data_IF_119339845073
#
_entry.id   IF_119339845073
#
_cell.length_a   1.000
_cell.length_b   1.000
_cell.length_c   1.000
_cell.angle_alpha   90.00
_cell.angle_beta   90.00
_cell.angle_gamma   90.00
#
_symmetry.space_group_name_H-M   'P 1'
#
loop_
_entity.id
_entity.type
_entity.pdbx_description
1 polymer ?
#
# COMPACT_ATOMS: atom_id res chain seq x y z
N UNK A 1 17.14 -2.92 0.27
CA UNK A 1 17.14 -2.57 2.06
C UNK A 1 17.95 -3.26 3.36
N UNK A 2 18.58 -2.72 3.98
CA UNK A 2 19.05 -3.58 5.11
C UNK A 2 18.53 -3.31 5.90
N UNK A 3 17.61 -4.41 7.19
CA UNK A 3 16.78 -4.74 8.24
C UNK A 3 17.16 -3.39 8.98
N UNK A 4 18.10 -2.85 9.39
CA UNK A 4 17.97 -1.61 10.15
C UNK A 4 17.37 -0.17 9.07
N UNK A 5 17.30 -0.20 7.91
CA UNK A 5 16.80 1.13 7.25
C UNK A 5 15.17 0.74 7.66
N UNK A 6 14.92 -0.13 6.53
CA UNK A 6 13.56 -1.16 7.10
C UNK A 6 12.74 -0.92 8.21
N UNK A 7 13.48 -0.84 9.41
CA UNK A 7 13.04 -0.32 10.37
C UNK A 7 12.85 0.92 11.10
N UNK A 8 13.51 1.52 10.53
CA UNK A 8 13.60 3.15 10.67
C UNK A 8 13.08 3.65 10.26
N UNK A 9 12.64 3.35 8.93
CA UNK A 9 11.93 4.12 8.24
C UNK A 9 10.51 3.69 8.48
N UNK A 10 10.21 2.26 8.95
CA UNK A 10 9.07 1.97 9.56
C UNK A 10 8.86 2.73 10.92
N UNK A 11 9.39 2.94 11.78
CA UNK A 11 9.54 3.81 13.29
C UNK A 11 9.24 5.15 13.05
N UNK A 12 9.97 6.01 11.97
CA UNK A 12 9.39 6.91 11.09
C UNK A 12 7.99 7.25 11.22
N UNK A 13 7.65 6.97 10.38
CA UNK A 13 6.15 6.38 9.97
C UNK A 13 5.19 6.45 11.13
N UNK A 14 5.24 5.36 12.06
CA UNK A 14 4.92 5.43 13.58
C UNK A 14 5.16 5.94 14.87
N UNK A 15 5.60 7.37 14.60
CA UNK A 15 6.74 7.99 15.88
C UNK A 15 5.98 8.13 17.25
N UNK A 16 4.53 7.93 17.69
CA UNK A 16 3.94 8.26 18.98
C UNK A 16 3.62 7.22 19.48
N UNK A 17 3.67 7.21 21.15
CA UNK A 17 3.56 6.19 21.96
C UNK A 17 2.31 6.66 23.04
N UNK A 18 1.34 6.11 23.32
CA UNK A 18 0.79 5.84 24.39
C UNK A 18 0.36 4.25 24.60
N UNK A 19 0.19 3.30 25.51
CA UNK A 19 0.12 2.39 25.87
C UNK A 19 -1.80 1.42 25.83
N UNK A 20 -2.34 1.22 25.07
CA UNK A 20 -3.52 1.23 25.03
C UNK A 20 -3.89 -0.42 25.89
N UNK A 21 -4.32 -0.53 26.98
CA UNK A 21 -4.70 -2.09 27.06
C UNK A 21 -5.58 -2.89 26.99
N UNK A 22 -4.81 -3.58 25.72
CA UNK A 22 -5.63 -4.74 24.60
C UNK A 22 -5.66 -6.08 25.42
N UNK A 23 -5.05 -6.47 26.00
CA UNK A 23 -4.82 -7.78 26.36
C UNK A 23 -6.85 -8.85 26.73
N UNK A 24 -7.00 -7.83 27.34
CA UNK A 24 -8.39 -8.35 27.31
C UNK A 24 -9.25 -8.34 26.13
N UNK A 25 -8.95 -7.78 25.00
CA UNK A 25 -9.87 -7.97 24.07
C UNK A 25 -8.80 -9.41 22.48
N UNK A 26 -7.48 -9.43 22.93
CA UNK A 26 -6.78 -10.45 22.01
C UNK A 26 -7.41 -11.76 22.68
N UNK A 27 -7.46 -11.93 23.80
CA UNK A 27 -7.86 -13.12 24.45
C UNK A 27 -9.09 -13.78 23.37
N UNK A 28 -9.88 -12.12 23.64
CA UNK A 28 -11.40 -12.46 23.03
C UNK A 28 -11.46 -13.35 21.46
N UNK A 29 -10.20 -12.62 20.40
CA UNK A 29 -9.87 -13.07 19.80
C UNK A 29 -9.59 -14.22 19.19
N UNK A 30 -8.04 -14.36 20.49
CA UNK A 30 -7.56 -15.94 20.39
C UNK A 30 -9.29 -17.12 20.60
N UNK A 31 -9.89 -16.43 21.51
CA UNK A 31 -10.94 -17.70 21.85
C UNK A 31 -12.02 -17.71 20.16
N UNK A 32 -12.38 -16.38 20.08
CA UNK A 32 -13.23 -16.71 18.44
C UNK A 32 -12.47 -17.76 17.52
N UNK A 33 -11.15 -17.65 17.19
CA UNK A 33 -10.26 -18.19 16.13
C UNK A 33 -10.67 -19.57 16.52
N UNK A 34 -9.91 -20.18 17.52
CA UNK A 34 -10.42 -21.63 17.52
C UNK A 34 -11.69 -22.11 17.64
N UNK A 35 -12.88 -20.97 17.63
CA UNK A 35 -14.16 -21.74 16.90
C UNK A 35 -14.63 -21.77 15.35
N UNK A 36 -13.05 -20.93 14.50
CA UNK A 36 -13.70 -20.97 13.18
C UNK A 36 -13.47 -21.33 12.55
N UNK A 37 -13.97 -21.82 11.57
CA UNK A 37 -13.57 -23.15 10.02
C UNK A 37 -11.90 -22.74 10.12
N UNK A 38 -11.31 -23.41 9.68
CA UNK A 38 -10.13 -23.16 8.80
C UNK A 38 -10.46 -22.56 7.52
N UNK A 39 -9.92 -21.84 6.51
CA UNK A 39 -10.04 -20.87 5.67
C UNK A 39 -9.06 -20.58 5.12
N UNK A 40 -9.17 -20.23 3.71
CA UNK A 40 -7.52 -19.83 3.12
C UNK A 40 -7.17 -18.17 3.05
N UNK A 41 -7.91 -17.85 4.01
CA UNK A 41 -7.40 -16.67 4.65
C UNK A 41 -7.14 -16.84 6.23
N UNK A 42 -5.85 -15.83 6.39
CA UNK A 42 -5.26 -16.05 8.23
C UNK A 42 -5.14 -14.32 8.50
N UNK A 43 -5.35 -14.11 9.88
CA UNK A 43 -5.33 -13.17 10.10
C UNK A 43 -4.41 -12.74 11.66
N UNK A 44 -4.08 -11.66 11.51
CA UNK A 44 -3.11 -11.28 12.80
C UNK A 44 -3.16 -10.13 13.25
N UNK A 45 -2.48 -9.75 14.59
CA UNK A 45 -2.99 -8.48 15.38
C UNK A 45 -1.78 -8.09 15.36
N UNK A 46 -1.05 -7.00 15.04
CA UNK A 46 0.24 -6.30 14.64
C UNK A 46 -0.08 -4.56 15.87
N UNK A 47 1.32 -4.73 16.25
CA UNK A 47 1.73 -3.85 17.23
C UNK A 47 2.87 -3.20 16.29
N UNK A 48 2.53 -1.64 15.75
CA UNK A 48 3.30 -1.06 15.35
C UNK A 48 4.39 -0.53 16.41
N UNK A 49 3.86 -0.46 17.53
CA UNK A 49 5.45 0.11 18.71
C UNK A 49 6.02 -0.72 18.96
N UNK A 50 6.21 -2.39 19.53
CA UNK A 50 6.76 -3.12 19.32
C UNK A 50 7.56 -3.53 18.02
N UNK A 51 6.90 -3.88 17.22
CA UNK A 51 7.15 -4.41 16.07
C UNK A 51 6.72 -5.90 16.38
N UNK A 52 5.69 -5.80 16.98
CA UNK A 52 5.67 -7.70 17.00
C UNK A 52 4.08 -7.86 16.69
N UNK A 53 3.53 -9.30 16.90
CA UNK A 53 2.94 -9.82 16.24
C UNK A 53 2.18 -10.08 17.32
N UNK A 54 0.90 -9.55 18.02
CA UNK A 54 0.41 -9.89 19.35
C UNK A 54 -0.60 -11.32 18.96
N UNK A 55 -0.82 -11.30 18.11
CA UNK A 55 -1.61 -12.33 17.84
C UNK A 55 -1.36 -13.19 16.54
N UNK A 56 -1.33 -14.40 16.33
CA UNK A 56 -1.34 -14.88 14.43
C UNK A 56 -2.13 -16.05 14.54
N UNK A 57 -3.53 -16.17 13.51
CA UNK A 57 -4.40 -16.86 13.38
C UNK A 57 -4.06 -18.55 13.20
N UNK A 58 -4.73 -19.34 13.58
CA UNK A 58 -4.45 -20.64 13.23
C UNK A 58 -3.86 -21.17 11.66
N UNK A 59 -4.77 -20.35 11.14
CA UNK A 59 -4.72 -20.45 9.32
C UNK A 59 -3.68 -20.32 9.11
N UNK A 60 -2.64 -19.39 9.39
CA UNK A 60 -1.05 -19.28 8.91
C UNK A 60 -0.39 -20.12 8.31
N UNK A 61 -0.34 -21.19 9.41
CA UNK A 61 0.26 -21.97 8.66
C UNK A 61 -0.38 -22.69 7.35
N UNK A 62 -1.47 -22.76 7.34
CA UNK A 62 -2.62 -23.72 6.18
C UNK A 62 -2.19 -22.84 4.72
N UNK A 63 -2.23 -21.49 5.10
CA UNK A 63 -2.39 -20.39 3.86
C UNK A 63 -0.46 -20.55 3.48
N UNK A 64 0.21 -20.55 4.30
CA UNK A 64 1.90 -19.69 3.82
C UNK A 64 2.56 -21.52 4.02
N UNK A 65 2.06 -22.14 4.87
CA UNK A 65 3.34 -23.23 5.49
C UNK A 65 3.92 -23.35 6.61
N UNK A 66 4.34 -21.47 6.76
CA UNK A 66 5.54 -21.72 7.94
C UNK A 66 4.57 -21.33 9.12
N UNK A 67 5.25 -22.04 10.22
CA UNK A 67 5.35 -21.83 11.27
C UNK A 67 4.87 -20.62 12.26
N UNK A 68 3.93 -20.48 13.00
CA UNK A 68 3.33 -19.11 13.17
C UNK A 68 4.32 -18.54 14.61
N UNK A 69 5.15 -19.44 15.42
CA UNK A 69 5.88 -18.95 16.21
C UNK A 69 7.37 -18.23 15.70
N UNK A 70 7.56 -18.43 14.26
CA UNK A 70 8.92 -17.60 13.67
C UNK A 70 8.17 -16.49 13.54
N UNK A 71 6.76 -15.89 13.44
CA UNK A 71 6.07 -14.37 13.57
C UNK A 71 6.17 -13.91 14.88
N UNK A 72 5.67 -15.05 15.98
CA UNK A 72 6.12 -14.55 17.26
C UNK A 72 7.00 -13.91 18.04
N UNK A 73 8.31 -14.79 17.92
CA UNK A 73 8.83 -15.00 18.22
C UNK A 73 10.35 -13.75 17.44
N UNK A 74 10.11 -13.80 15.93
CA UNK A 74 10.86 -12.85 15.18
C UNK A 74 10.51 -11.54 15.09
N UNK A 75 9.14 -11.36 15.05
CA UNK A 75 7.95 -10.44 14.84
C UNK A 75 8.69 -9.68 13.36
N UNK A 76 8.07 -7.94 13.44
CA UNK A 76 8.23 -7.89 11.76
C UNK A 76 9.43 -7.59 10.99
N UNK A 77 10.03 -8.08 12.08
CA UNK A 77 11.86 -8.62 10.92
C UNK A 77 11.75 -10.11 10.18
N UNK A 78 10.98 -10.79 10.76
CA UNK A 78 10.56 -12.11 10.12
C UNK A 78 9.70 -11.42 8.71
N UNK A 79 9.14 -11.18 9.03
CA UNK A 79 7.73 -10.68 8.23
C UNK A 79 8.64 -10.00 6.95
N UNK A 80 9.24 -8.92 7.07
CA UNK A 80 9.71 -8.20 6.16
C UNK A 80 11.13 -8.78 5.30
N UNK A 81 11.59 -9.87 5.55
CA UNK A 81 12.45 -10.82 4.96
C UNK A 81 11.70 -11.90 4.20
N UNK A 82 10.56 -11.96 4.20
CA UNK A 82 9.59 -12.76 3.23
C UNK A 82 9.24 -11.91 1.88
N UNK A 83 8.92 -10.59 2.33
CA UNK A 83 8.46 -9.83 1.41
C UNK A 83 9.52 -9.54 0.05
N UNK A 84 8.77 -9.92 -1.19
CA UNK A 84 9.85 -9.75 -2.44
C UNK A 84 10.45 -8.25 -2.18
N UNK A 85 11.92 -8.35 -2.76
CA UNK A 85 12.35 -7.12 -2.32
C UNK A 85 12.44 -6.26 -3.00
N UNK A 86 11.97 -6.95 -4.31
CA UNK A 86 11.58 -4.84 -5.65
C UNK A 86 10.00 -4.72 -4.74
N UNK A 87 9.25 -5.76 -3.51
CA UNK A 87 8.17 -4.56 -3.21
C UNK A 87 7.98 -4.21 -2.06
N UNK A 88 9.06 -4.19 -1.37
CA UNK A 88 9.41 -4.30 0.18
C UNK A 88 9.43 -2.89 0.16
N UNK A 89 10.11 -1.73 -1.06
CA UNK A 89 10.61 -0.43 -1.17
C UNK A 89 9.10 0.36 -1.20
N UNK A 90 8.34 -0.37 -2.26
CA UNK A 90 7.00 0.12 -2.88
C UNK A 90 5.70 -0.03 -1.64
N UNK A 91 6.21 -1.13 -1.03
CA UNK A 91 5.05 -1.48 -0.01
C UNK A 91 5.47 -0.32 1.53
N UNK A 92 6.47 0.07 1.77
CA UNK A 92 7.10 1.02 3.13
C UNK A 92 6.52 2.35 2.18
N UNK A 93 6.99 2.63 0.87
CA UNK A 93 6.54 3.85 0.40
C UNK A 93 4.56 3.80 0.77
N UNK A 94 4.11 2.95 0.22
CA UNK A 94 2.36 2.83 0.11
C UNK A 94 2.40 2.97 1.48
N UNK A 95 2.81 2.26 2.74
CA UNK A 95 2.25 2.88 3.57
C UNK A 95 2.18 3.90 4.71
N UNK A 96 3.59 4.90 4.17
CA UNK A 96 3.87 5.78 3.87
C UNK A 96 3.02 7.12 3.68
N UNK A 97 2.22 7.20 2.49
CA UNK A 97 1.68 7.60 1.97
C UNK A 97 0.35 7.53 2.46
N UNK A 98 -0.25 6.38 2.77
CA UNK A 98 -1.41 6.44 3.71
C UNK A 98 -1.55 6.78 5.17
N UNK A 99 -0.11 6.89 5.56
CA UNK A 99 -0.35 7.30 6.64
C UNK A 99 -0.43 8.78 6.64
N UNK A 100 0.39 9.64 5.97
CA UNK A 100 0.32 11.04 5.34
C UNK A 100 -0.96 10.92 5.08
N UNK A 101 -1.85 10.46 4.23
CA UNK A 101 -3.12 10.69 3.68
C UNK A 101 -3.86 10.70 5.06
N UNK A 102 -3.92 9.80 5.40
CA UNK A 102 -4.53 9.39 6.95
C UNK A 102 -4.68 10.92 8.01
N UNK A 103 -3.42 10.96 8.30
CA UNK A 103 -3.28 11.93 9.22
C UNK A 103 -3.44 13.70 8.89
N UNK A 104 -3.95 13.76 7.19
CA UNK A 104 -3.79 15.02 6.94
C UNK A 104 -5.13 14.92 5.97
N UNK A 105 -6.14 13.79 5.85
CA UNK A 105 -7.16 14.23 5.20
C UNK A 105 -8.85 12.86 6.29
N UNK A 106 -7.81 12.41 7.34
CA UNK A 106 -9.14 11.97 8.02
C UNK A 106 -8.99 12.48 9.26
N UNK A 107 -10.83 13.15 9.75
CA UNK A 107 -10.56 13.57 10.66
C UNK A 107 -10.40 12.19 12.03
N UNK A 108 -10.04 12.74 13.19
CA UNK A 108 -9.52 11.99 13.99
C UNK A 108 -10.27 11.03 14.80
N UNK A 109 -11.64 11.35 14.60
CA UNK A 109 -12.91 11.24 15.35
C UNK A 109 -13.35 9.78 14.45
N UNK A 110 -13.35 9.82 13.01
CA UNK A 110 -13.13 9.06 11.49
C UNK A 110 -12.44 7.83 11.58
N UNK A 111 -11.45 8.07 12.26
CA UNK A 111 -9.41 7.06 11.99
C UNK A 111 -10.31 5.55 12.24
N UNK A 112 -11.00 5.39 13.45
CA UNK A 112 -11.73 4.18 13.58
C UNK A 112 -12.64 3.59 12.63
N UNK A 113 -13.30 4.26 11.54
CA UNK A 113 -13.89 3.99 10.53
C UNK A 113 -13.32 3.67 9.35
N UNK A 114 -11.88 3.87 9.50
CA UNK A 114 -11.11 3.44 7.77
C UNK A 114 -10.26 2.29 8.64
N UNK A 115 -10.46 1.92 6.73
CA UNK A 115 -10.07 0.24 6.16
C UNK A 115 -8.69 0.72 5.40
N UNK A 116 -7.63 0.09 5.46
CA UNK A 116 -6.48 0.02 4.33
C UNK A 116 -6.26 -1.66 4.44
N UNK A 117 -6.09 -1.62 2.19
CA UNK A 117 -5.53 -2.60 1.48
C UNK A 117 -4.71 -1.96 0.88
N UNK A 118 -3.38 -3.33 0.98
CA UNK A 118 -2.02 -3.39 -0.14
C UNK A 118 -2.25 -4.91 -0.20
N UNK A 119 -0.97 -4.88 -1.35
CA UNK A 119 -0.78 -6.34 -1.97
C UNK A 119 0.74 -6.06 -2.22
N UNK A 120 1.43 -7.39 -2.08
CA UNK A 120 2.74 -7.57 -2.27
C UNK A 120 2.89 -9.11 -2.40
N UNK A 121 4.26 -9.47 -3.16
CA UNK A 121 4.58 -10.86 -3.24
C UNK A 121 5.48 -11.47 -1.41
N UNK A 122 5.05 -12.96 -1.17
CA UNK A 122 5.41 -12.77 -0.06
C UNK A 122 6.20 -14.08 -0.30
N UNK A 123 6.83 -14.61 0.26
CA UNK A 123 7.56 -15.93 0.37
C UNK A 123 7.22 -17.00 1.49
N UNK A 124 6.41 -18.07 0.90
CA UNK A 124 6.08 -19.21 1.87
C UNK A 124 6.93 -19.92 1.90
N UNK A 125 6.71 -21.20 2.64
CA UNK A 125 7.45 -22.35 3.18
C UNK A 125 8.80 -23.23 2.18
N UNK A 126 7.60 -23.23 0.66
CA UNK A 126 8.89 -23.67 -0.20
C UNK A 126 9.23 -22.78 -1.29
N UNK A 127 9.76 -21.45 -0.43
CA UNK A 127 10.57 -20.75 -0.65
C UNK A 127 10.15 -20.05 -1.90
N UNK A 128 8.93 -20.45 -2.57
CA UNK A 128 7.92 -19.80 -3.79
C UNK A 128 7.21 -18.55 -3.17
N UNK A 129 7.20 -17.66 -4.38
CA UNK A 129 7.05 -16.29 -3.69
C UNK A 129 4.81 -16.12 -4.25
N UNK A 130 3.78 -16.17 -2.81
CA UNK A 130 2.59 -15.90 -4.02
C UNK A 130 2.44 -14.68 -3.39
N UNK A 131 1.02 -14.45 -4.13
CA UNK A 131 0.39 -12.76 -4.13
C UNK A 131 -0.05 -12.82 -2.60
N UNK A 132 0.25 -11.98 -1.92
CA UNK A 132 -1.27 -11.45 -0.85
C UNK A 132 -1.62 -10.01 -0.86
N UNK A 133 -2.86 -9.84 -0.51
CA UNK A 133 -3.73 -8.75 -0.24
C UNK A 133 -3.91 -8.71 1.09
N UNK A 134 -3.46 -7.77 1.95
CA UNK A 134 -4.14 -7.48 3.19
C UNK A 134 -4.69 -6.47 3.40
N UNK A 135 -5.51 -6.63 4.23
CA UNK A 135 -6.52 -5.86 4.81
C UNK A 135 -6.27 -5.66 6.28
N UNK A 136 -5.99 -4.33 6.74
CA UNK A 136 -6.39 -3.84 7.96
C UNK A 136 -7.17 -2.94 8.69
N UNK A 137 -7.54 -2.57 9.33
CA UNK A 137 -8.66 -1.99 10.29
C UNK A 137 -7.79 -1.87 11.65
N UNK A 138 -7.84 -0.47 11.94
CA UNK A 138 -6.99 -0.43 12.96
C UNK A 138 -7.66 -0.49 14.41
N UNK A 139 -7.23 -1.14 15.40
CA UNK A 139 -8.33 -1.10 16.78
C UNK A 139 -7.73 -0.37 17.55
N UNK A 140 -6.64 0.27 17.36
CA UNK A 140 -6.11 1.64 18.78
C UNK A 140 -4.82 2.41 17.67
N UNK A 141 -4.99 3.92 18.68
CA UNK A 141 -4.62 4.75 18.61
C UNK A 141 -3.82 5.42 19.62
N UNK A 142 -2.83 6.04 19.29
CA UNK A 142 -2.21 6.88 20.37
C UNK A 142 -2.66 8.30 19.94
N UNK A 143 -2.20 8.87 20.81
CA UNK A 143 -2.39 10.30 21.51
C UNK A 143 -2.98 11.29 20.32
N UNK A 144 -1.76 10.84 19.57
CA UNK A 144 -2.27 11.67 18.23
C UNK A 144 -2.90 11.16 16.98
N UNK A 145 -3.52 10.13 17.35
CA UNK A 145 -4.56 9.65 16.35
C UNK A 145 -3.42 8.82 15.37
N UNK A 146 -2.36 8.44 15.58
CA UNK A 146 -1.88 7.69 14.91
C UNK A 146 -2.42 5.74 15.14
N UNK A 147 -2.59 5.05 14.29
CA UNK A 147 -3.14 3.40 14.30
C UNK A 147 -1.82 2.84 14.79
N UNK A 148 -1.72 2.16 16.19
CA UNK A 148 -0.70 1.56 16.91
C UNK A 148 -1.03 0.02 17.04
N UNK A 149 -2.24 -0.43 16.81
CA UNK A 149 -2.63 -1.75 17.04
C UNK A 149 -3.85 -1.45 15.83
N UNK A 150 -3.58 -2.90 14.89
CA UNK A 150 -4.18 -3.36 13.68
C UNK A 150 -4.69 -4.82 13.67
N UNK A 151 -5.59 -5.27 13.73
CA UNK A 151 -6.15 -6.75 12.67
C UNK A 151 -6.02 -6.32 11.28
N UNK A 152 -4.96 -7.06 10.62
CA UNK A 152 -4.74 -7.77 9.14
C UNK A 152 -5.25 -8.51 8.83
N UNK A 153 -6.48 -8.64 8.25
CA UNK A 153 -6.38 -9.84 7.38
C UNK A 153 -5.57 -10.22 5.95
N UNK A 154 -5.58 -11.37 6.00
CA UNK A 154 -4.71 -11.37 4.68
C UNK A 154 -5.16 -12.77 3.70
N UNK A 155 -5.25 -12.39 2.40
CA UNK A 155 -5.84 -12.94 1.29
C UNK A 155 -4.62 -13.95 0.52
N UNK A 156 -4.41 -14.87 0.24
CA UNK A 156 -3.45 -15.59 -0.29
C UNK A 156 -3.54 -16.09 -1.86
N UNK A 157 -3.40 -15.27 -2.75
CA UNK A 157 -3.81 -15.58 -4.39
C UNK A 157 -2.72 -16.41 -5.10
N UNK A 158 -3.13 -16.89 -6.53
CA UNK A 158 -2.31 -17.77 -6.92
C UNK A 158 -1.49 -17.21 -7.47
N UNK A 159 0.03 -17.40 -7.47
CA UNK A 159 1.09 -16.38 -7.66
C UNK A 159 1.45 -16.29 -9.37
N UNK A 160 0.69 -16.83 -10.51
CA UNK A 160 0.83 -16.26 -11.59
C UNK A 160 -0.12 -15.16 -11.58
N UNK A 161 -1.28 -14.76 -10.88
CA UNK A 161 -1.46 -13.31 -11.23
C UNK A 161 -0.95 -12.24 -10.84
N UNK A 162 -0.58 -11.50 -12.06
CA UNK A 162 0.14 -10.16 -11.99
C UNK A 162 -0.88 -9.00 -11.59
N UNK A 163 -0.24 -8.70 -10.11
CA UNK A 163 -0.24 -7.55 -9.63
C UNK A 163 0.76 -6.40 -9.75
N UNK A 164 0.06 -5.32 -9.95
CA UNK A 164 0.32 -4.26 -9.29
C UNK A 164 0.76 -3.57 -7.95
N UNK A 165 1.99 -3.16 -6.99
CA UNK A 165 1.55 -2.90 -6.20
C UNK A 165 1.39 -1.69 -6.03
N UNK A 166 -0.53 -1.74 -5.34
CA UNK A 166 -1.28 -0.87 -4.75
C UNK A 166 -1.66 -1.21 -3.00
N UNK A 167 -2.08 0.50 -3.12
CA UNK A 167 -2.64 0.50 -1.32
C UNK A 167 -3.62 1.82 -1.95
N UNK A 168 -4.84 0.98 -0.77
CA UNK A 168 -6.22 2.37 -0.95
C UNK A 168 -6.67 2.29 0.60
N UNK A 169 -7.13 3.51 0.79
CA UNK A 169 -8.09 3.53 2.10
C UNK A 169 -9.29 4.04 1.94
N UNK A 170 -9.94 2.90 2.15
CA UNK A 170 -11.60 3.37 2.41
C UNK A 170 -12.40 3.75 4.06
N UNK A 171 -13.22 4.51 4.00
CA UNK A 171 -14.22 5.19 5.40
C UNK A 171 -15.42 5.16 5.39
N UNK A 172 -15.62 4.40 6.07
CA UNK A 172 -17.16 3.72 6.18
C UNK A 172 -18.03 5.40 6.55
N UNK A 173 -19.00 5.63 5.61
CA UNK A 173 -19.68 6.79 5.36
C UNK A 173 -21.14 6.75 6.33
N UNK A 174 -21.68 7.98 6.58
CA UNK A 174 -22.75 7.52 7.73
C UNK A 174 -24.17 6.67 6.92
N UNK A 175 -23.69 6.35 5.78
CA UNK A 175 -24.87 5.19 5.20
C UNK A 175 -24.49 3.94 5.27
N UNK A 176 -23.61 3.74 6.21
CA UNK A 176 -22.89 2.01 6.18
C UNK A 176 -22.03 1.64 4.81
N UNK A 177 -21.96 2.21 4.27
CA UNK A 177 -21.15 2.06 3.07
C UNK A 177 -19.54 2.27 3.43
N UNK A 178 -18.65 1.57 2.95
CA UNK A 178 -17.26 1.78 2.00
C UNK A 178 -16.91 2.69 1.08
N UNK A 179 -16.87 3.63 1.28
CA UNK A 179 -16.10 4.58 0.30
C UNK A 179 -14.56 4.56 -0.14
N UNK A 180 -14.37 4.62 -1.13
CA UNK A 180 -12.29 4.48 -1.45
C UNK A 180 -12.39 6.29 -1.13
N UNK A 181 -11.42 6.46 -0.24
CA UNK A 181 -11.53 7.65 -0.34
C UNK A 181 -9.56 7.92 -0.46
N UNK A 182 -8.70 6.84 -0.87
CA UNK A 182 -7.15 7.06 -1.33
C UNK A 182 -7.30 5.81 -2.42
N UNK A 183 -6.66 5.77 -3.04
CA UNK A 183 -5.97 4.56 -4.18
C UNK A 183 -4.74 5.54 -4.80
N UNK A 184 -3.81 4.77 -4.86
CA UNK A 184 -2.51 4.82 -5.56
C UNK A 184 -2.29 3.27 -6.25
N UNK A 185 -1.44 3.43 -7.53
CA UNK A 185 -0.46 2.15 -7.94
C UNK A 185 1.26 2.24 -7.48
N UNK A 186 1.87 2.03 -6.99
CA UNK A 186 3.18 2.08 -6.86
C UNK A 186 4.12 1.36 -7.60
N UNK A 187 3.43 0.94 -8.54
CA UNK A 187 4.51 -0.37 -9.63
C UNK A 187 4.10 0.29 -10.70
N UNK A 188 3.48 1.21 -11.05
CA UNK A 188 3.85 2.15 -11.80
C UNK A 188 5.02 3.08 -11.30
N UNK A 189 6.09 3.33 -12.50
CA UNK A 189 7.05 4.64 -12.25
C UNK A 189 6.20 6.06 -12.46
N UNK A 190 6.23 6.89 -10.71
CA UNK A 190 5.74 8.21 -10.65
C UNK A 190 5.87 8.91 -11.37
N UNK A 191 4.91 9.82 -11.75
CA UNK A 191 5.83 10.99 -13.22
C UNK A 191 7.01 11.64 -12.41
N UNK A 192 7.36 11.96 -11.29
CA UNK A 192 7.82 11.79 -10.33
C UNK A 192 9.62 11.62 -11.00
N UNK A 193 9.78 10.77 -11.13
CA UNK A 193 11.24 9.36 -11.33
C UNK A 193 11.36 9.47 -12.51
N UNK A 194 12.17 10.47 -12.91
CA UNK A 194 12.83 10.67 -14.71
C UNK A 194 11.96 11.36 -15.95
N UNK A 195 10.46 11.88 -14.75
CA UNK A 195 10.22 13.24 -16.15
C UNK A 195 10.55 14.31 -15.52
N UNK A 196 11.04 15.12 -16.82
CA UNK A 196 12.00 16.24 -16.96
C UNK A 196 10.28 17.82 -16.19
N UNK A 197 10.51 18.58 -16.39
CA UNK A 197 9.80 19.38 -15.75
C UNK A 197 8.87 20.24 -17.38
N UNK A 198 9.98 20.05 -18.47
CA UNK A 198 9.09 19.94 -19.75
C UNK A 198 8.20 18.68 -20.22
N UNK A 199 8.63 17.95 -19.74
CA UNK A 199 7.59 16.25 -20.11
C UNK A 199 6.36 16.55 -19.29
N UNK A 200 6.43 17.17 -17.95
CA UNK A 200 5.32 17.37 -17.31
C UNK A 200 3.98 18.40 -18.06
N UNK A 201 4.69 19.66 -18.26
CA UNK A 201 4.15 20.52 -18.79
C UNK A 201 3.18 19.96 -20.23
N UNK A 202 4.13 18.89 -21.25
CA UNK A 202 3.09 18.18 -22.24
C UNK A 202 2.23 17.20 -21.51
N UNK A 203 2.70 16.43 -20.83
CA UNK A 203 1.27 15.79 -20.02
C UNK A 203 0.15 16.47 -19.40
N UNK A 204 0.32 17.73 -18.66
CA UNK A 204 -0.57 18.26 -17.89
C UNK A 204 -1.64 18.71 -19.40
N UNK A 205 -0.71 19.48 -20.63
CA UNK A 205 -1.99 19.70 -21.65
C UNK A 205 -2.17 18.43 -22.48
N UNK A 206 -1.81 17.34 -22.65
CA UNK A 206 -2.06 15.60 -23.25
C UNK A 206 -3.64 15.38 -22.07
N UNK A 207 -3.51 15.65 -20.78
CA UNK A 207 -4.96 15.69 -19.98
C UNK A 207 -5.73 16.49 -20.29
N UNK A 208 -5.46 17.43 -21.19
CA UNK A 208 -6.93 18.30 -21.51
C UNK A 208 -7.07 18.38 -22.77
N UNK A 209 -6.53 16.96 -23.43
CA UNK A 209 -6.77 16.47 -24.95
C UNK A 209 -6.12 17.84 -26.12
N UNK A 210 -4.65 18.18 -25.42
CA UNK A 210 -4.62 19.54 -26.58
C UNK A 210 -3.37 18.64 -27.84
N UNK A 211 -3.87 18.54 -28.77
CA UNK A 211 -3.05 18.31 -30.03
C UNK A 211 -1.21 18.29 -29.72
N UNK A 212 -0.89 17.73 -30.06
CA UNK A 212 0.54 18.22 -30.65
C UNK A 212 0.90 19.57 -31.07
N UNK A 213 0.15 20.07 -32.36
CA UNK A 213 0.35 21.20 -32.63
C UNK A 213 -0.25 22.87 -31.81
N UNK A 214 -1.14 22.38 -31.15
CA UNK A 214 -1.58 23.27 -30.09
C UNK A 214 -0.89 23.59 -28.85
N UNK A 215 0.07 22.25 -28.28
CA UNK A 215 0.56 22.26 -27.10
C UNK A 215 2.09 22.88 -27.44
N UNK A 216 2.49 22.78 -28.85
CA UNK A 216 3.15 23.55 -29.56
C UNK A 216 3.16 25.16 -29.04
N UNK A 217 1.95 25.06 -29.60
CA UNK A 217 1.82 26.90 -29.43
C UNK A 217 1.81 27.37 -27.89
N UNK A 218 1.00 26.92 -27.10
CA UNK A 218 0.81 26.60 -25.34
C UNK A 218 2.72 26.75 -25.18
N UNK A 219 3.24 25.54 -25.64
CA UNK A 219 4.64 25.85 -24.87
C UNK A 219 5.75 26.35 -25.66
N UNK A 220 5.76 27.50 -26.44
CA UNK A 220 6.47 27.80 -27.78
C UNK A 220 7.45 27.26 -27.50
N UNK A 221 7.83 25.67 -28.36
CA UNK A 221 8.58 25.02 -28.88
C UNK A 221 7.84 24.30 -30.20
N UNK A 222 8.35 23.65 -30.98
CA UNK A 222 8.01 23.29 -32.75
C UNK A 222 6.85 21.74 -32.22
N UNK A 223 5.90 21.13 -33.21
CA UNK A 223 5.43 20.28 -32.81
C UNK A 223 6.35 18.65 -33.47
N UNK A 224 7.23 18.86 -33.92
CA UNK A 224 8.26 17.51 -33.64
C UNK A 224 9.19 17.58 -32.07
N UNK A 225 8.82 18.68 -31.54
CA UNK A 225 10.04 18.48 -30.10
C UNK A 225 8.64 17.95 -29.11
N UNK A 226 7.64 18.67 -29.77
CA UNK A 226 6.31 17.66 -28.62
C UNK A 226 6.65 16.48 -28.98
N UNK A 227 6.65 16.07 -29.96
CA UNK A 227 5.99 14.60 -30.76
C UNK A 227 7.32 14.01 -29.81
N UNK A 228 9.01 14.65 -29.48
CA UNK A 228 9.85 13.62 -28.84
C UNK A 228 9.53 13.96 -27.94
N UNK A 229 9.33 14.66 -26.79
CA UNK A 229 8.48 14.60 -25.22
C UNK A 229 7.52 13.49 -25.24
N UNK A 230 6.40 13.47 -26.24
CA UNK A 230 5.63 12.35 -26.17
C UNK A 230 6.40 10.86 -26.07
N UNK A 231 7.26 10.86 -26.93
CA UNK A 231 7.56 9.60 -26.72
C UNK A 231 8.64 8.59 -25.92
N UNK A 232 9.22 10.38 -25.63
CA UNK A 232 10.30 10.05 -24.41
C UNK A 232 9.46 9.62 -23.33
N UNK A 233 8.53 10.28 -22.83
CA UNK A 233 7.26 10.15 -21.90
C UNK A 233 7.03 8.94 -21.78
N UNK A 234 5.92 8.07 -22.78
CA UNK A 234 5.78 7.12 -22.71
C UNK A 234 6.81 5.95 -23.09
N UNK A 235 8.09 6.07 -23.34
CA UNK A 235 9.26 5.28 -22.94
C UNK A 235 9.70 5.10 -21.75
N UNK A 236 9.76 6.23 -20.76
CA UNK A 236 9.95 6.41 -19.37
C UNK A 236 9.45 5.65 -18.39
N UNK A 237 7.60 5.82 -18.96
CA UNK A 237 6.78 5.33 -17.98
C UNK A 237 6.53 3.72 -18.47
N UNK A 238 7.12 3.03 -19.78
CA UNK A 238 6.98 1.87 -20.31
C UNK A 238 5.52 1.57 -20.61
N UNK A 239 5.10 2.51 -21.06
CA UNK A 239 3.42 2.28 -21.60
C UNK A 239 3.31 2.71 -23.67
N UNK A 240 2.41 1.92 -23.90
CA UNK A 240 2.65 1.87 -25.43
C UNK A 240 1.92 3.33 -26.14
N UNK A 241 1.05 3.93 -25.53
CA UNK A 241 0.20 4.63 -26.18
C UNK A 241 -0.10 6.04 -25.73
N UNK A 242 -0.14 7.14 -25.67
CA UNK A 242 -0.81 8.24 -25.24
C UNK A 242 -2.13 8.34 -24.82
N UNK A 243 -3.12 7.42 -25.23
CA UNK A 243 -4.14 7.04 -24.85
C UNK A 243 -4.38 6.12 -23.23
N UNK A 244 -3.26 5.08 -23.19
CA UNK A 244 -2.96 4.69 -22.30
C UNK A 244 -2.62 5.76 -21.11
N UNK A 245 -1.57 6.65 -21.33
CA UNK A 245 -1.10 7.09 -20.18
C UNK A 245 -2.38 8.69 -19.91
N UNK A 246 -2.94 8.80 -20.74
CA UNK A 246 -4.22 9.68 -20.37
C UNK A 246 -5.24 8.36 -19.29
N UNK A 247 -5.36 7.62 -19.67
CA UNK A 247 -6.17 7.07 -19.37
C UNK A 247 -5.62 6.23 -17.49
N UNK A 248 -4.19 6.13 -17.13
CA UNK A 248 -3.77 6.11 -16.43
C UNK A 248 -4.11 7.49 -15.12
N UNK A 249 -3.91 8.66 -15.95
CA UNK A 249 -3.82 9.49 -15.07
C UNK A 249 -5.70 10.36 -14.56
N UNK A 250 -5.97 9.61 -15.33
CA UNK A 250 -7.68 10.19 -15.31
C UNK A 250 -8.59 9.08 -13.61
N UNK A 251 -7.36 7.81 -13.76
CA UNK A 251 -7.42 7.30 -12.34
C UNK A 251 -6.75 7.47 -11.18
N UNK A 252 -6.02 8.22 -11.72
CA UNK A 252 -4.78 8.72 -10.34
C UNK A 252 -4.55 10.35 -10.79
N UNK A 253 -5.46 10.88 -10.27
CA UNK A 253 -5.74 12.83 -10.10
C UNK A 253 -4.28 13.62 -9.76
N UNK A 254 -3.66 12.62 -8.56
CA UNK A 254 -2.67 13.03 -7.95
C UNK A 254 -1.23 12.52 -8.46
N UNK A 255 -1.39 12.58 -9.67
CA UNK A 255 0.31 11.98 -10.13
C UNK A 255 0.64 13.46 -11.08
N UNK A 256 -0.40 14.66 -11.15
CA UNK A 256 -0.04 15.73 -11.93
C UNK A 256 0.69 16.65 -11.11
#
# INVERSE_FOLDING_TARGET
MTYNQVKDLYKSIFKSYDKPSLKTHINRIIDLDNYLPYSSTFFCITNTQTLEFEYVSKNFKACIGLDSELLESQGMRYFWSRIHPEDLEKWLTALNHLMEFTLGNIKEEDRNKANYTWNYRFKNADDTFVNIVQNTTPLAFDSLGKPIIGLAHYTVLHPDLKMDISASAKLLNDNDEYETVYFNNFSQKLLSDGISNRERDVIRLLVLNYSSKEISEKLNISPHTVDTHRRNILKKLNISSTGELIGMLKINKNLI
#
